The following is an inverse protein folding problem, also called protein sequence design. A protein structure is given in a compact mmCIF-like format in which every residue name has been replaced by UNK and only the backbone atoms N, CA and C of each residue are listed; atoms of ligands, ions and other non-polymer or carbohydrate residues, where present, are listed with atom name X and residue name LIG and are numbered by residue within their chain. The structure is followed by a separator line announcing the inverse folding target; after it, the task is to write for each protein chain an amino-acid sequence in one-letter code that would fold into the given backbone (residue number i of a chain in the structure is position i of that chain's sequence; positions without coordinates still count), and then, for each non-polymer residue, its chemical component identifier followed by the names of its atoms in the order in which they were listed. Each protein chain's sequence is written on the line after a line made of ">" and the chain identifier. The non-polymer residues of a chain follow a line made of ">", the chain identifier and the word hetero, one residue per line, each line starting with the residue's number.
data_IF_076869063243
#
_entry.id   IF_076869063243
#
_cell.length_a   1.000
_cell.length_b   1.000
_cell.length_c   1.000
_cell.angle_alpha   90.00
_cell.angle_beta   90.00
_cell.angle_gamma   90.00
#
_symmetry.space_group_name_H-M   'P 1'
#
loop_
_entity.id
_entity.type
_entity.pdbx_description
1 polymer ?
#
# COMPACT_ATOMS: atom_id res chain seq x y z
N UNK A 1 -31.62 5.16 -9.08
CA UNK A 1 -32.08 4.96 -7.71
C UNK A 1 -31.09 6.18 -6.85
N UNK A 2 -32.05 6.84 -6.45
CA UNK A 2 -31.15 8.06 -6.01
C UNK A 2 -30.93 7.48 -4.69
N UNK A 3 -29.48 7.09 -4.61
CA UNK A 3 -28.81 7.13 -3.23
C UNK A 3 -27.79 7.76 -2.88
N UNK A 4 -28.07 8.88 -2.37
CA UNK A 4 -27.06 9.63 -1.47
C UNK A 4 -26.41 8.90 0.00
N UNK A 5 -25.70 8.10 -0.84
CA UNK A 5 -24.82 7.37 0.51
C UNK A 5 -23.89 8.45 1.38
N UNK A 6 -24.60 8.35 2.75
CA UNK A 6 -23.60 9.66 3.35
C UNK A 6 -22.32 9.11 3.13
N UNK A 7 -20.96 9.54 2.89
CA UNK A 7 -19.71 8.78 3.08
C UNK A 7 -19.80 8.98 4.98
N UNK A 8 -19.71 8.26 5.45
CA UNK A 8 -19.50 8.79 6.90
C UNK A 8 -18.42 9.42 7.48
N UNK A 9 -17.18 9.19 6.28
CA UNK A 9 -16.07 10.14 6.65
C UNK A 9 -15.00 8.97 7.59
N UNK A 10 -15.93 7.74 7.88
CA UNK A 10 -15.05 6.72 8.28
C UNK A 10 -14.71 5.20 7.36
N UNK A 11 -13.24 4.62 7.33
CA UNK A 11 -13.34 3.37 7.05
C UNK A 11 -13.11 2.35 7.61
N UNK A 12 -14.02 0.93 7.89
CA UNK A 12 -13.51 -0.26 8.10
C UNK A 12 -12.21 -0.31 8.12
N UNK A 13 -12.00 -1.11 9.58
CA UNK A 13 -10.04 -1.30 9.46
C UNK A 13 -10.49 -2.29 9.63
N UNK A 14 -9.02 -3.20 9.30
CA UNK A 14 -8.82 -4.66 9.70
C UNK A 14 -8.07 -4.47 11.06
N UNK A 15 -7.89 -4.09 11.81
CA UNK A 15 -6.98 -3.72 13.23
C UNK A 15 -7.99 -4.76 13.91
N UNK A 16 -7.11 -5.57 14.90
CA UNK A 16 -7.65 -6.22 15.72
C UNK A 16 -8.34 -5.72 17.53
N UNK A 17 -9.50 -6.21 17.98
CA UNK A 17 -10.34 -7.11 17.03
C UNK A 17 -10.97 -6.42 15.74
N UNK A 18 -11.45 -7.42 14.30
CA UNK A 18 -11.88 -6.72 13.51
C UNK A 18 -13.23 -6.51 14.10
N UNK A 19 -13.39 -5.42 13.26
CA UNK A 19 -15.17 -5.22 13.31
C UNK A 19 -14.94 -3.72 14.52
N UNK A 20 -14.30 -3.48 15.40
CA UNK A 20 -14.32 -2.92 16.55
C UNK A 20 -13.56 -1.06 16.39
N UNK A 21 -12.16 -1.23 15.01
CA UNK A 21 -12.03 -0.04 14.94
C UNK A 21 -11.88 0.86 13.10
N UNK A 22 -12.50 2.05 13.45
CA UNK A 22 -12.97 2.82 12.09
C UNK A 22 -11.38 4.02 12.09
N UNK A 23 -11.28 3.37 10.88
CA UNK A 23 -10.20 4.67 10.37
C UNK A 23 -10.85 6.13 10.45
N UNK A 24 -10.53 6.98 10.52
CA UNK A 24 -10.48 9.00 10.49
C UNK A 24 -10.48 8.73 9.07
N UNK A 25 -11.43 8.54 8.20
CA UNK A 25 -10.34 8.74 6.38
C UNK A 25 -10.59 10.09 5.69
N UNK A 26 -11.55 10.56 5.68
CA UNK A 26 -12.33 11.95 5.59
C UNK A 26 -12.31 12.85 6.52
N UNK A 27 -12.65 12.60 7.91
CA UNK A 27 -12.95 13.44 8.67
C UNK A 27 -11.43 13.08 9.75
N UNK A 28 -11.34 14.34 10.30
CA UNK A 28 -9.78 14.81 11.18
C UNK A 28 -10.14 13.98 12.68
N UNK A 29 -8.59 13.25 13.01
CA UNK A 29 -8.57 12.82 14.29
C UNK A 29 -8.64 13.95 15.47
N UNK A 30 -9.46 13.98 16.48
CA UNK A 30 -9.73 15.12 17.40
C UNK A 30 -8.47 15.39 18.18
N UNK A 31 -7.41 14.15 18.32
CA UNK A 31 -6.52 13.81 18.98
C UNK A 31 -5.54 14.56 18.48
N UNK A 32 -5.05 14.60 16.97
CA UNK A 32 -3.74 14.98 16.34
C UNK A 32 -4.10 16.21 15.10
N UNK A 33 -5.29 16.46 14.98
CA UNK A 33 -5.84 17.16 13.65
C UNK A 33 -5.45 16.32 12.33
N UNK A 34 -5.48 15.86 12.27
CA UNK A 34 -5.18 14.79 10.74
C UNK A 34 -6.05 13.66 10.17
N UNK A 35 -6.63 13.76 9.17
CA UNK A 35 -6.74 12.25 8.63
C UNK A 35 -5.81 11.23 8.52
N UNK A 36 -6.47 10.01 8.31
CA UNK A 36 -5.53 8.83 8.24
C UNK A 36 -4.82 8.09 9.08
N UNK A 37 -4.64 6.91 9.14
CA UNK A 37 -3.97 6.49 10.50
C UNK A 37 -4.19 5.93 11.33
N UNK A 38 -5.21 6.95 12.38
CA UNK A 38 -5.89 6.99 13.25
C UNK A 38 -7.02 6.49 13.07
N UNK A 39 -7.25 6.02 14.14
CA UNK A 39 -8.87 5.09 14.41
C UNK A 39 -9.23 5.42 15.56
N UNK A 40 -10.66 5.26 15.66
CA UNK A 40 -11.58 5.58 16.58
C UNK A 40 -12.49 3.56 16.89
N UNK A 41 -12.31 3.79 17.85
CA UNK A 41 -12.98 2.22 18.82
C UNK A 41 -14.12 2.59 18.14
N UNK A 42 -15.35 1.47 18.37
CA UNK A 42 -16.24 1.10 18.05
C UNK A 42 -17.63 1.84 19.13
N UNK A 43 -17.06 1.73 20.44
CA UNK A 43 -17.52 2.39 21.57
C UNK A 43 -17.30 3.89 21.75
N UNK A 44 -16.81 4.57 20.73
CA UNK A 44 -16.49 5.80 20.75
C UNK A 44 -15.68 6.64 21.75
N UNK A 45 -15.20 5.41 22.75
CA UNK A 45 -14.66 6.33 24.34
C UNK A 45 -13.38 5.93 24.14
N UNK A 46 -12.62 5.53 22.50
CA UNK A 46 -11.18 5.63 22.35
C UNK A 46 -10.24 5.49 21.23
N UNK A 47 -9.73 6.26 20.70
CA UNK A 47 -8.83 6.77 19.83
C UNK A 47 -7.25 6.30 19.96
N UNK A 48 -7.07 5.15 19.27
CA UNK A 48 -5.54 4.87 18.54
C UNK A 48 -4.88 5.91 17.56
N UNK A 49 -4.26 6.94 18.07
CA UNK A 49 -3.52 8.01 17.39
C UNK A 49 -2.19 7.43 16.93
N UNK A 50 -2.04 7.70 16.23
CA UNK A 50 -0.57 7.16 15.06
C UNK A 50 0.36 8.52 15.56
N UNK A 51 0.25 9.75 15.82
CA UNK A 51 0.79 10.75 16.01
C UNK A 51 0.75 11.65 17.59
N UNK A 52 0.20 11.53 17.89
CA UNK A 52 0.41 12.21 19.54
C UNK A 52 0.74 10.88 20.99
N UNK A 53 1.34 11.03 21.17
CA UNK A 53 2.26 9.80 21.76
C UNK A 53 0.87 9.61 23.39
N UNK A 54 0.79 8.57 23.53
CA UNK A 54 0.49 7.69 25.10
C UNK A 54 0.96 7.08 26.25
N UNK A 55 0.95 7.18 26.89
CA UNK A 55 1.44 5.73 28.14
C UNK A 55 0.68 4.14 27.29
N UNK A 56 -0.29 4.55 26.55
CA UNK A 56 -0.61 3.25 25.82
C UNK A 56 -1.06 3.41 24.60
N UNK A 57 -0.07 2.21 24.86
CA UNK A 57 0.68 1.66 23.39
C UNK A 57 -0.50 0.63 22.74
N UNK A 58 -0.76 0.72 21.15
CA UNK A 58 -1.49 -0.11 20.69
C UNK A 58 -0.82 -0.45 18.94
N UNK A 59 -0.75 -2.16 18.98
CA UNK A 59 -0.17 -2.51 17.76
C UNK A 59 1.41 -2.38 17.58
N UNK A 60 2.14 -2.25 18.81
CA UNK A 60 3.24 -2.21 18.72
C UNK A 60 4.27 -2.72 17.61
N UNK A 61 4.09 -3.49 17.18
CA UNK A 61 4.73 -4.03 16.36
C UNK A 61 4.29 -4.92 14.82
N UNK A 62 3.40 -3.93 14.46
CA UNK A 62 2.72 -3.57 13.19
C UNK A 62 3.18 -2.33 12.24
N UNK A 63 3.19 -2.32 11.13
CA UNK A 63 3.41 -1.24 10.40
C UNK A 63 3.09 0.26 10.41
N UNK A 64 2.05 0.38 11.35
CA UNK A 64 1.44 2.07 12.16
C UNK A 64 1.16 1.71 13.69
N UNK A 65 2.43 1.54 14.53
CA UNK A 65 2.07 1.44 16.18
C UNK A 65 1.46 2.63 15.74
N UNK A 66 0.51 2.53 17.42
CA UNK A 66 -0.57 3.71 17.81
C UNK A 66 -0.35 3.74 18.75
N UNK A 67 -0.90 5.07 19.92
CA UNK A 67 -1.12 5.44 21.16
C UNK A 67 -2.57 5.60 21.56
N UNK A 68 -3.19 4.77 22.17
CA UNK A 68 -4.27 4.85 23.22
C UNK A 68 -4.49 6.15 23.36
N UNK A 69 -5.71 7.20 23.55
CA UNK A 69 -6.28 7.92 24.38
C UNK A 69 -7.86 7.67 24.41
N UNK A 70 -7.69 7.85 26.04
CA UNK A 70 -10.06 7.78 26.16
C UNK A 70 -10.32 9.03 26.18
N UNK A 71 -11.52 9.06 25.40
CA UNK A 71 -12.60 10.44 25.40
C UNK A 71 -13.30 10.29 26.22
N UNK A 72 -13.67 11.41 27.64
CA UNK A 72 -14.68 11.42 28.51
C UNK A 72 -16.06 11.78 27.70
N UNK A 73 -15.53 12.83 26.82
CA UNK A 73 -16.62 13.19 26.48
C UNK A 73 -16.39 13.95 24.89
N UNK A 74 -17.54 14.25 23.86
CA UNK A 74 -16.56 14.57 22.69
C UNK A 74 -18.01 14.10 21.42
N UNK A 75 -17.70 14.63 20.41
CA UNK A 75 -18.64 14.73 19.21
C UNK A 75 -19.32 13.57 18.86
N UNK A 76 -20.47 13.06 19.19
CA UNK A 76 -21.08 11.79 18.78
C UNK A 76 -20.69 11.26 17.01
N UNK A 77 -19.81 10.40 16.68
CA UNK A 77 -19.35 10.17 15.38
C UNK A 77 -20.70 9.07 14.73
N UNK A 78 -21.31 9.52 13.51
CA UNK A 78 -22.09 8.12 12.74
C UNK A 78 -20.87 7.49 12.07
N UNK A 79 -20.82 6.05 12.66
CA UNK A 79 -19.90 4.95 12.44
C UNK A 79 -20.57 4.22 11.21
N UNK A 80 -19.95 3.93 9.74
CA UNK A 80 -20.44 3.15 9.30
C UNK A 80 -20.86 1.92 9.82
N UNK A 81 -22.19 1.09 9.35
CA UNK A 81 -22.45 -0.50 10.14
C UNK A 81 -21.60 -1.20 9.57
N UNK A 82 -20.73 -1.56 10.61
CA UNK A 82 -20.05 -2.78 10.14
C UNK A 82 -21.06 -4.09 10.35
N UNK A 83 -20.84 -4.41 8.42
CA UNK A 83 -21.01 -6.16 8.46
C UNK A 83 -20.08 -6.70 9.17
N UNK A 84 -19.92 -7.50 10.06
CA UNK A 84 -18.93 -8.74 10.43
C UNK A 84 -18.97 -9.43 9.45
N UNK A 85 -17.75 -9.42 8.73
CA UNK A 85 -18.03 -10.61 7.40
C UNK A 85 -16.71 -11.48 8.14
N UNK A 86 -17.14 -12.79 7.83
CA UNK A 86 -16.10 -13.47 8.27
C UNK A 86 -14.74 -13.51 7.71
N UNK A 87 -13.31 -13.46 8.06
CA UNK A 87 -12.13 -13.17 7.03
C UNK A 87 -11.52 -14.35 7.99
N UNK A 88 -10.19 -14.42 6.86
CA UNK A 88 -9.16 -15.14 7.25
C UNK A 88 -7.78 -14.66 7.23
N UNK A 89 -6.94 -15.36 8.62
CA UNK A 89 -5.62 -14.98 8.99
C UNK A 89 -4.63 -15.59 7.49
N UNK A 90 -3.50 -14.37 6.88
CA UNK A 90 -2.92 -14.49 5.57
C UNK A 90 -2.21 -15.95 6.04
N UNK A 91 -2.33 -16.48 4.67
CA UNK A 91 -1.01 -17.68 4.63
C UNK A 91 0.25 -17.16 4.24
N UNK A 92 0.99 -18.55 5.04
CA UNK A 92 2.34 -18.28 5.02
C UNK A 92 3.12 -17.74 3.37
N UNK A 93 4.17 -17.33 3.30
CA UNK A 93 4.94 -16.89 2.08
C UNK A 93 4.97 -18.54 0.89
N UNK A 94 5.03 -19.45 1.26
CA UNK A 94 5.29 -20.86 0.22
C UNK A 94 4.04 -20.88 -0.12
N UNK A 95 2.91 -20.86 0.44
CA UNK A 95 1.41 -21.35 0.26
C UNK A 95 1.06 -20.02 -0.59
N UNK A 96 1.51 -18.85 -0.65
CA UNK A 96 0.90 -17.53 -1.07
C UNK A 96 1.09 -17.29 -2.54
N UNK A 97 3.03 -18.09 -2.55
CA UNK A 97 3.39 -18.19 -3.88
C UNK A 97 3.19 -19.12 -4.80
N UNK A 98 2.59 -20.42 -3.89
CA UNK A 98 1.71 -21.53 -5.17
C UNK A 98 0.59 -20.92 -5.79
N UNK A 99 -0.24 -20.47 -4.88
CA UNK A 99 -1.39 -19.93 -5.62
C UNK A 99 -1.27 -18.33 -6.22
N UNK A 100 -0.14 -17.80 -6.11
CA UNK A 100 0.16 -16.42 -6.84
C UNK A 100 0.79 -16.97 -8.26
N UNK A 101 1.39 -17.81 -8.20
CA UNK A 101 2.07 -18.36 -9.69
C UNK A 101 1.18 -19.28 -10.39
N UNK A 102 -0.08 -20.00 -9.89
CA UNK A 102 -0.86 -20.41 -10.77
C UNK A 102 -1.79 -19.34 -11.19
N UNK A 103 -2.01 -18.13 -10.19
CA UNK A 103 -2.96 -16.94 -10.77
C UNK A 103 -2.59 -16.18 -11.84
N UNK A 104 -1.19 -16.19 -12.22
CA UNK A 104 -0.53 -15.48 -12.47
C UNK A 104 -0.35 -15.70 -14.29
N UNK A 105 -0.53 -17.12 -14.45
CA UNK A 105 -1.56 -17.89 -15.59
C UNK A 105 -2.05 -17.28 -16.41
N UNK A 106 -3.02 -16.72 -15.56
CA UNK A 106 -4.30 -16.32 -16.26
C UNK A 106 -4.31 -14.74 -16.48
N UNK A 107 -2.99 -14.04 -16.07
CA UNK A 107 -3.13 -12.62 -16.11
C UNK A 107 -2.02 -12.13 -17.53
N UNK A 108 -2.21 -11.68 -18.44
CA UNK A 108 -1.21 -11.50 -19.27
C UNK A 108 -1.18 -9.88 -18.79
N UNK A 109 0.21 -9.28 -18.97
CA UNK A 109 0.56 -7.97 -18.86
C UNK A 109 -0.14 -7.66 -20.33
N UNK A 110 -1.12 -6.84 -20.57
CA UNK A 110 -1.55 -5.85 -21.48
C UNK A 110 -0.25 -5.03 -21.83
N UNK A 111 -0.46 -4.59 -23.01
CA UNK A 111 0.34 -3.62 -24.30
C UNK A 111 0.37 -2.13 -23.77
N UNK A 112 -0.42 -1.98 -23.53
CA UNK A 112 -0.27 0.07 -23.03
C UNK A 112 0.65 -0.51 -21.21
N UNK A 113 0.23 -1.44 -20.77
CA UNK A 113 1.34 -1.53 -19.58
C UNK A 113 2.60 -1.86 -19.49
N UNK A 114 3.29 -2.71 -20.59
CA UNK A 114 4.19 -3.34 -21.00
C UNK A 114 4.61 -1.65 -22.02
N UNK A 115 4.32 -1.14 -22.51
CA UNK A 115 4.77 0.07 -23.23
C UNK A 115 5.14 1.09 -21.78
N UNK A 116 4.41 0.96 -21.00
CA UNK A 116 4.48 1.85 -19.51
C UNK A 116 5.72 1.78 -19.11
N UNK A 117 6.20 0.54 -18.79
CA UNK A 117 7.12 -0.37 -17.76
C UNK A 117 8.52 -0.08 -19.20
N UNK A 118 8.40 -0.01 -20.38
CA UNK A 118 9.37 0.14 -21.03
C UNK A 118 9.52 1.60 -21.38
N UNK A 119 8.59 2.69 -21.37
CA UNK A 119 8.81 4.06 -22.13
C UNK A 119 8.88 4.69 -20.96
N UNK A 120 8.01 4.43 -19.68
CA UNK A 120 8.06 5.53 -18.78
C UNK A 120 9.00 4.95 -17.37
N UNK A 121 9.47 3.60 -17.06
CA UNK A 121 10.40 2.79 -16.40
C UNK A 121 11.29 2.20 -17.06
N UNK A 122 11.70 2.54 -18.17
CA UNK A 122 13.12 1.86 -18.78
C UNK A 122 13.79 0.63 -18.11
N UNK A 123 12.73 -0.06 -18.35
CA UNK A 123 13.03 -1.59 -18.49
C UNK A 123 13.04 -2.27 -19.74
N UNK A 124 13.82 -3.38 -19.61
CA UNK A 124 14.09 -4.32 -20.42
C UNK A 124 13.04 -5.43 -20.52
N UNK A 125 12.08 -5.54 -21.22
CA UNK A 125 10.74 -6.75 -21.87
C UNK A 125 11.97 -8.02 -20.62
N UNK A 126 12.99 -8.41 -21.04
CA UNK A 126 13.32 -8.95 -20.19
C UNK A 126 13.50 -9.44 -19.13
N UNK A 127 13.63 -8.04 -18.22
CA UNK A 127 13.23 -7.55 -16.78
C UNK A 127 11.89 -8.10 -16.72
N UNK A 128 11.04 -7.33 -17.64
CA UNK A 128 9.40 -7.26 -16.97
C UNK A 128 9.26 -8.30 -16.92
N UNK A 129 9.32 -9.06 -18.07
CA UNK A 129 8.97 -10.88 -18.15
C UNK A 129 9.44 -11.57 -17.13
N UNK A 130 10.57 -11.62 -16.30
CA UNK A 130 11.49 -12.39 -15.46
C UNK A 130 10.81 -11.61 -13.98
N UNK A 131 10.69 -10.27 -13.45
CA UNK A 131 10.06 -9.83 -12.17
C UNK A 131 8.58 -9.97 -12.40
N UNK A 132 7.90 -11.04 -13.84
CA UNK A 132 6.19 -11.38 -13.63
C UNK A 132 5.61 -10.32 -13.47
N UNK A 133 6.00 -9.16 -13.83
CA UNK A 133 4.59 -7.53 -14.02
C UNK A 133 3.45 -8.55 -15.00
N UNK A 134 2.60 -8.13 -14.40
CA UNK A 134 0.99 -8.22 -14.76
C UNK A 134 -0.04 -7.53 -15.10
N UNK A 135 -1.32 -6.97 -15.67
CA UNK A 135 -2.46 -6.46 -15.65
C UNK A 135 -2.94 -6.75 -15.01
N UNK A 136 -3.93 -5.80 -13.94
CA UNK A 136 -4.99 -6.58 -13.44
C UNK A 136 -6.45 -6.78 -14.35
N UNK A 137 -7.14 -7.93 -13.93
CA UNK A 137 -8.33 -8.09 -14.93
C UNK A 137 -9.57 -7.80 -14.13
N UNK A 138 -10.59 -7.29 -14.83
CA UNK A 138 -11.42 -6.07 -14.92
C UNK A 138 -12.37 -7.41 -14.77
N UNK A 139 -12.42 -8.10 -15.93
CA UNK A 139 -13.88 -9.05 -15.98
C UNK A 139 -13.21 -10.19 -15.93
N UNK A 140 -13.95 -10.93 -14.44
CA UNK A 140 -13.42 -11.99 -13.30
C UNK A 140 -14.47 -13.50 -13.59
N UNK A 141 -15.96 -12.90 -14.31
CA UNK A 141 -17.25 -13.69 -14.50
C UNK A 141 -17.86 -13.92 -15.76
N UNK A 142 -17.55 -15.72 -15.62
CA UNK A 142 -17.25 -16.10 -17.11
C UNK A 142 -19.24 -16.77 -17.23
N UNK A 143 -19.79 -16.50 -18.15
CA UNK A 143 -21.13 -17.87 -18.18
C UNK A 143 -20.70 -18.26 -19.76
N UNK A 144 -21.07 -20.07 -18.83
CA UNK A 144 -20.83 -21.46 -19.77
C UNK A 144 -21.72 -22.13 -18.93
N UNK A 145 -22.76 -22.77 -20.47
CA UNK A 145 -23.79 -23.73 -20.10
C UNK A 145 -25.10 -23.10 -18.99
N UNK A 146 -25.63 -21.89 -18.66
CA UNK A 146 -26.52 -21.12 -17.96
C UNK A 146 -25.83 -20.76 -16.45
N UNK A 147 -24.76 -21.57 -16.16
CA UNK A 147 -24.23 -21.08 -15.12
C UNK A 147 -22.83 -20.31 -14.94
N UNK A 148 -22.76 -19.50 -14.01
CA UNK A 148 -22.06 -18.59 -13.59
C UNK A 148 -20.69 -18.91 -12.69
N UNK A 149 -19.58 -18.52 -13.39
CA UNK A 149 -18.01 -19.41 -12.85
C UNK A 149 -17.11 -18.06 -12.99
N UNK A 150 -16.31 -18.17 -12.56
CA UNK A 150 -15.08 -17.14 -12.27
C UNK A 150 -13.92 -17.76 -13.28
N UNK A 151 -12.95 -16.70 -13.80
CA UNK A 151 -11.76 -17.65 -14.18
C UNK A 151 -11.06 -18.26 -13.13
N UNK A 152 -11.19 -18.19 -12.02
CA UNK A 152 -10.08 -18.66 -10.80
C UNK A 152 -10.51 -19.65 -10.64
N UNK A 153 -12.01 -20.11 -11.10
CA UNK A 153 -11.78 -21.29 -10.90
C UNK A 153 -10.88 -22.53 -11.67
N UNK A 154 -10.20 -22.05 -12.67
CA UNK A 154 -9.50 -22.87 -13.14
C UNK A 154 -8.07 -22.95 -12.35
N UNK A 155 -7.64 -22.05 -11.41
CA UNK A 155 -6.52 -21.92 -10.55
C UNK A 155 -6.75 -22.47 -9.56
N UNK A 156 -8.31 -23.46 -9.34
CA UNK A 156 -8.32 -23.68 -7.94
C UNK A 156 -9.15 -25.30 -8.22
N UNK A 157 -9.23 -25.64 -9.82
CA UNK A 157 -9.60 -26.60 -10.32
C UNK A 157 -8.34 -27.42 -10.69
N UNK A 158 -6.92 -27.66 -10.49
CA UNK A 158 -5.97 -28.03 -10.88
C UNK A 158 -5.64 -29.09 -9.66
N UNK A 159 -4.29 -29.87 -10.23
CA UNK A 159 -3.97 -31.16 -9.47
C UNK A 159 -2.82 -30.57 -8.29
N UNK A 160 -2.86 -29.09 -8.21
CA UNK A 160 -1.67 -28.37 -7.21
C UNK A 160 -2.54 -27.78 -5.50
N UNK A 161 -3.93 -27.20 -6.61
CA UNK A 161 -4.14 -26.35 -5.39
C UNK A 161 -5.77 -27.02 -5.05
N UNK A 162 -6.14 -27.31 -3.91
CA UNK A 162 -7.36 -27.36 -3.45
C UNK A 162 -8.58 -26.22 -3.83
N UNK A 163 -10.12 -26.55 -3.64
CA UNK A 163 -11.03 -25.44 -4.05
C UNK A 163 -10.84 -24.20 -2.87
N UNK A 164 -10.28 -24.40 -1.72
CA UNK A 164 -10.80 -24.06 -0.41
C UNK A 164 -8.98 -22.86 -0.33
N UNK A 165 -7.88 -22.67 -1.48
CA UNK A 165 -6.78 -22.58 -1.06
C UNK A 165 -6.81 -20.95 -1.26
N UNK A 166 -7.80 -20.21 -1.39
CA UNK A 166 -7.69 -18.88 -1.78
C UNK A 166 -8.29 -18.38 -0.34
N UNK A 167 -8.86 -18.95 0.43
CA UNK A 167 -8.91 -18.69 2.07
C UNK A 167 -7.96 -18.70 2.22
N UNK A 168 -7.62 -16.84 3.15
CA UNK A 168 -6.16 -16.99 3.28
C UNK A 168 -5.06 -16.04 2.52
N UNK A 169 -5.22 -16.19 1.10
CA UNK A 169 -4.71 -14.77 -0.15
C UNK A 169 -5.59 -14.26 0.17
N UNK A 170 -4.39 -12.71 0.11
CA UNK A 170 -5.06 -11.31 -0.18
C UNK A 170 -5.23 -11.26 -1.39
N UNK A 171 -6.83 -10.65 -1.75
CA UNK A 171 -6.96 -10.55 -2.68
C UNK A 171 -8.16 -11.32 -3.08
N UNK A 172 -8.36 -12.31 -2.75
CA UNK A 172 -9.27 -13.17 -2.99
C UNK A 172 -10.94 -13.30 -1.97
N UNK A 173 -11.56 -13.45 -2.40
CA UNK A 173 -13.03 -12.90 -1.38
C UNK A 173 -14.40 -13.80 -2.09
N UNK A 174 -14.97 -14.10 -1.02
CA UNK A 174 -16.35 -15.00 -1.39
C UNK A 174 -17.19 -13.67 -1.95
N UNK A 175 -18.15 -14.11 -3.08
CA UNK A 175 -19.46 -12.97 -3.41
C UNK A 175 -20.36 -13.92 -3.14
N UNK A 176 -21.52 -13.67 -2.72
CA UNK A 176 -22.53 -14.55 -2.50
C UNK A 176 -23.48 -13.97 -3.61
N UNK A 177 -23.50 -14.85 -4.68
CA UNK A 177 -25.15 -14.35 -5.43
C UNK A 177 -26.49 -14.78 -5.57
N UNK A 178 -27.22 -14.68 -6.16
CA UNK A 178 -28.93 -15.62 -5.87
C UNK A 178 -28.48 -16.93 -5.85
N UNK A 179 -27.77 -17.64 -7.11
CA UNK A 179 -28.07 -18.49 -7.64
C UNK A 179 -26.48 -19.62 -7.36
N UNK A 180 -25.13 -19.15 -6.95
CA UNK A 180 -24.49 -19.11 -6.41
C UNK A 180 -23.26 -18.84 -6.01
N UNK A 181 -21.78 -18.85 -5.13
CA UNK A 181 -20.90 -18.46 -4.35
C UNK A 181 -20.37 -18.25 -5.37
N UNK A 182 -19.67 -17.16 -5.46
CA UNK A 182 -18.43 -17.19 -6.53
C UNK A 182 -16.98 -16.68 -5.76
N UNK A 183 -15.79 -17.02 -6.09
CA UNK A 183 -14.68 -16.28 -5.82
C UNK A 183 -14.40 -15.43 -7.07
N UNK A 184 -14.01 -14.09 -6.19
CA UNK A 184 -13.44 -13.40 -7.01
C UNK A 184 -12.33 -12.30 -6.57
N UNK A 185 -12.16 -11.99 -6.83
CA UNK A 185 -10.55 -10.79 -6.78
C UNK A 185 -10.76 -9.35 -6.30
N UNK A 186 -10.58 -8.52 -5.19
CA UNK A 186 -10.39 -7.49 -5.22
C UNK A 186 -9.38 -6.24 -5.98
N UNK A 187 -9.92 -5.42 -6.28
CA UNK A 187 -8.76 -5.18 -7.27
C UNK A 187 -8.90 -3.53 -7.76
N UNK A 188 -8.49 -3.03 -8.93
CA UNK A 188 -9.10 -1.86 -9.76
C UNK A 188 -7.56 -2.13 -10.81
N UNK A 189 -8.56 -1.41 -12.29
CA UNK A 189 -7.45 -1.94 -13.43
C UNK A 189 -6.08 -1.20 -13.31
N UNK A 190 -5.16 -1.74 -13.46
CA UNK A 190 -3.63 -1.37 -13.08
C UNK A 190 -2.80 -1.92 -13.41
N UNK A 191 -1.42 -2.20 -13.37
CA UNK A 191 -0.36 -2.54 -13.50
C UNK A 191 0.13 -3.45 -12.13
N UNK A 192 0.29 -4.68 -12.33
CA UNK A 192 0.57 -5.63 -10.78
C UNK A 192 2.04 -5.49 -10.89
N UNK A 193 2.14 -5.13 -9.47
CA UNK A 193 3.46 -5.25 -9.22
C UNK A 193 3.51 -6.50 -7.96
N UNK A 194 4.12 -7.72 -8.02
CA UNK A 194 4.78 -8.35 -7.39
C UNK A 194 5.45 -7.87 -6.17
N UNK A 195 5.21 -8.30 -4.82
CA UNK A 195 5.86 -8.39 -3.87
C UNK A 195 6.66 -9.93 -3.30
N UNK A 196 7.77 -9.54 -3.29
CA UNK A 196 8.86 -10.94 -3.21
C UNK A 196 9.49 -10.57 -1.91
N UNK A 197 9.12 -11.89 -1.31
CA UNK A 197 10.03 -11.94 -0.08
C UNK A 197 11.80 -12.43 -0.09
N UNK A 198 12.33 -12.91 0.77
CA UNK A 198 13.77 -13.04 1.15
C UNK A 198 13.83 -14.16 0.42
N UNK A 199 12.58 -15.14 0.55
CA UNK A 199 12.71 -16.93 -0.35
C UNK A 199 12.75 -16.48 -1.93
N UNK A 200 12.52 -15.62 -2.70
CA UNK A 200 11.99 -15.34 -4.01
C UNK A 200 10.57 -15.59 -4.01
N UNK A 201 9.86 -15.95 -3.54
CA UNK A 201 8.07 -15.95 -3.07
C UNK A 201 7.76 -14.83 -3.20
N UNK A 202 6.25 -14.93 -3.98
CA UNK A 202 5.29 -13.51 -4.15
C UNK A 202 4.62 -13.85 -2.69
N UNK A 203 4.70 -12.72 -2.21
CA UNK A 203 4.17 -12.70 -0.86
C UNK A 203 2.68 -11.34 -0.58
N UNK A 204 2.46 -11.05 -2.29
CA UNK A 204 1.50 -9.62 -2.50
C UNK A 204 1.49 -9.21 -3.40
N UNK A 205 0.86 -8.10 -3.63
CA UNK A 205 0.96 -7.64 -4.74
C UNK A 205 0.54 -6.37 -4.61
N UNK A 206 0.87 -5.01 -5.75
CA UNK A 206 0.74 -3.36 -5.82
C UNK A 206 0.20 -3.38 -6.63
N UNK A 207 -1.16 -2.42 -7.12
CA UNK A 207 -1.60 -2.59 -8.27
C UNK A 207 -1.30 -0.99 -8.36
N UNK A 208 -0.48 -0.68 -9.34
CA UNK A 208 -0.39 0.77 -9.48
C UNK A 208 -1.72 1.15 -10.65
N UNK A 209 -2.47 1.84 -9.91
CA UNK A 209 -3.68 1.99 -11.16
C UNK A 209 -3.58 3.09 -11.85
N UNK A 210 -4.64 2.56 -13.18
CA UNK A 210 -4.65 3.50 -14.22
C UNK A 210 -5.02 4.69 -14.22
N UNK A 211 -6.22 5.13 -13.54
CA UNK A 211 -6.58 5.76 -13.08
C UNK A 211 -6.85 6.48 -12.00
N UNK A 212 -6.03 7.18 -10.81
CA UNK A 212 -6.09 7.96 -10.12
C UNK A 212 -7.25 8.66 -9.74
N UNK A 213 -8.25 8.31 -8.76
CA UNK A 213 -9.15 9.15 -8.32
C UNK A 213 -9.08 9.77 -7.58
N UNK A 214 -9.89 10.93 -7.57
CA UNK A 214 -9.24 12.14 -6.22
C UNK A 214 -10.06 11.99 -5.28
N UNK A 215 -10.01 12.50 -3.71
CA UNK A 215 -10.52 12.46 -2.43
C UNK A 215 -10.60 13.52 -2.12
N UNK A 216 -12.05 14.20 -1.87
CA UNK A 216 -12.59 15.01 -1.05
C UNK A 216 -12.23 14.96 0.38
N UNK A 217 -11.39 16.49 0.86
CA UNK A 217 -11.30 16.33 2.26
C UNK A 217 -11.93 17.15 2.76
N UNK A 218 -12.45 17.24 3.84
CA UNK A 218 -13.46 18.51 4.54
C UNK A 218 -13.18 18.34 5.66
N UNK A 219 -12.96 19.87 5.91
CA UNK A 219 -12.66 20.23 7.49
C UNK A 219 -13.70 20.98 8.34
N UNK A 220 -13.71 21.22 9.45
CA UNK A 220 -14.80 21.57 10.32
C UNK A 220 -16.27 21.07 9.92
N UNK A 221 -16.77 19.88 9.50
CA UNK A 221 -17.85 19.80 9.11
C UNK A 221 -19.12 19.73 10.05
N UNK A 222 -19.89 20.07 9.52
CA UNK A 222 -21.63 20.09 10.12
C UNK A 222 -22.26 19.31 10.64
N UNK A 223 -23.02 19.73 11.26
CA UNK A 223 -24.33 18.25 11.64
C UNK A 223 -25.11 18.42 9.97
N UNK A 224 -25.72 16.89 9.41
CA UNK A 224 -26.65 17.58 8.29
C UNK A 224 -25.89 17.60 7.21
N UNK A 225 -24.74 18.32 6.97
CA UNK A 225 -23.98 18.02 5.93
C UNK A 225 -23.50 17.41 5.32
N UNK A 226 -23.52 16.99 4.20
CA UNK A 226 -22.59 16.04 2.97
C UNK A 226 -22.65 16.87 1.82
N UNK A 227 -21.48 16.00 1.12
CA UNK A 227 -20.70 16.42 0.06
C UNK A 227 -20.22 14.97 -0.81
N UNK A 228 -20.47 15.61 -2.21
CA UNK A 228 -20.21 14.51 -3.22
C UNK A 228 -19.15 14.69 -4.13
N UNK A 229 -18.27 14.21 -4.55
CA UNK A 229 -17.16 14.43 -5.37
C UNK A 229 -17.43 13.29 -7.03
N UNK A 230 -17.80 13.98 -7.75
CA UNK A 230 -17.90 14.40 -9.15
C UNK A 230 -16.65 13.99 -9.74
N UNK A 231 -16.37 13.22 -10.03
CA UNK A 231 -14.74 13.16 -10.75
C UNK A 231 -14.49 13.85 -11.83
N UNK A 232 -13.44 14.72 -12.27
CA UNK A 232 -12.49 14.50 -11.52
C UNK A 232 -12.41 15.56 -10.22
N UNK A 233 -13.46 16.72 -10.33
CA UNK A 233 -13.24 17.29 -8.99
C UNK A 233 -14.28 18.81 -8.92
N UNK A 234 -15.58 18.10 -9.43
CA UNK A 234 -16.63 18.83 -9.22
C UNK A 234 -17.59 18.17 -8.03
N UNK A 235 -17.42 19.20 -7.07
CA UNK A 235 -18.03 19.12 -5.63
C UNK A 235 -19.28 19.37 -5.42
N UNK A 236 -20.49 18.92 -4.72
CA UNK A 236 -21.42 19.19 -4.54
C UNK A 236 -21.98 19.10 -3.09
N UNK A 237 -22.32 20.14 -2.36
CA UNK A 237 -22.74 20.04 -0.98
C UNK A 237 -24.04 20.25 -0.85
N UNK A 238 -24.69 19.28 -0.01
CA UNK A 238 -26.02 19.66 0.54
C UNK A 238 -25.95 20.26 2.58
N UNK A 239 -26.57 20.87 2.75
CA UNK A 239 -27.36 20.58 4.15
C UNK A 239 -28.22 20.57 4.69
N UNK A 240 -29.04 19.24 5.20
CA UNK A 240 -30.13 18.96 5.82
C UNK A 240 -30.90 18.90 4.22
N UNK A 241 -30.23 18.18 2.89
CA UNK A 241 -31.01 18.00 1.48
C UNK A 241 -31.03 19.41 1.14
N UNK A 242 -30.52 20.23 1.34
CA UNK A 242 -30.44 21.61 0.59
C UNK A 242 -29.11 21.44 0.02
N UNK A 243 -29.17 22.06 -1.24
CA UNK A 243 -27.57 22.18 -1.90
C UNK A 243 -27.15 24.05 -2.18
N UNK A 244 -25.92 23.72 -0.99
CA UNK A 244 -25.27 25.14 -0.62
C UNK A 244 -24.08 25.17 -1.34
N UNK A 245 -23.31 24.45 -2.39
CA UNK A 245 -22.22 24.57 -3.21
C UNK A 245 -22.20 22.99 -4.24
N UNK A 246 -22.21 23.84 -5.08
CA UNK A 246 -22.02 23.24 -6.85
C UNK A 246 -20.81 23.72 -7.14
N UNK A 247 -19.91 23.65 -7.38
CA UNK A 247 -18.55 23.62 -8.48
C UNK A 247 -17.14 22.58 -8.34
N UNK A 248 -16.60 23.30 -8.78
CA UNK A 248 -15.34 22.75 -9.44
C UNK A 248 -14.23 23.36 -8.12
N UNK A 249 -13.37 22.24 -8.27
CA UNK A 249 -12.19 22.74 -6.61
C UNK A 249 -11.40 22.42 -7.61
N UNK A 250 -10.33 23.37 -7.78
CA UNK A 250 -8.99 22.83 -8.42
C UNK A 250 -8.36 22.22 -6.99
N UNK A 251 -7.77 21.31 -7.48
CA UNK A 251 -6.96 19.77 -7.01
C UNK A 251 -5.52 20.43 -6.34
N UNK A 252 -5.23 20.56 -4.80
CA UNK A 252 -4.72 20.98 -4.02
C UNK A 252 -5.37 21.97 -3.08
N UNK A 253 -6.06 23.00 -4.12
CA UNK A 253 -6.92 24.00 -3.36
C UNK A 253 -7.54 24.02 -2.18
N UNK A 254 -8.14 24.62 -1.46
CA UNK A 254 -8.87 25.00 -0.23
C UNK A 254 -9.92 25.76 -0.46
N UNK A 255 -11.18 25.43 -0.50
CA UNK A 255 -12.56 26.56 -0.56
C UNK A 255 -13.08 26.33 0.38
N UNK A 256 -13.45 27.54 1.01
CA UNK A 256 -14.57 28.02 2.28
C UNK A 256 -15.50 28.24 1.79
N UNK A 257 -16.72 27.25 2.88
CA UNK A 257 -18.22 27.13 1.85
C UNK A 257 -18.84 27.42 3.48
N UNK A 258 -19.23 28.89 3.27
CA UNK A 258 -19.77 29.70 4.95
C UNK A 258 -21.17 29.34 4.84
N UNK A 259 -21.71 28.10 6.26
CA UNK A 259 -22.53 28.27 6.03
C UNK A 259 -23.37 28.46 7.78
N UNK A 260 -24.15 29.37 7.38
CA UNK A 260 -25.09 29.88 9.47
C UNK A 260 -23.92 30.27 10.21
N UNK A 261 -22.95 31.06 9.26
CA UNK A 261 -21.87 31.99 10.18
C UNK A 261 -21.13 30.83 10.68
N UNK A 262 -20.83 29.53 10.53
CA UNK A 262 -19.61 28.64 10.07
C UNK A 262 -18.90 28.32 9.13
N UNK A 263 -17.74 27.58 9.13
CA UNK A 263 -17.07 27.93 7.92
C UNK A 263 -16.67 26.03 8.04
N UNK A 264 -16.74 25.64 6.66
CA UNK A 264 -16.41 24.39 5.95
C UNK A 264 -15.41 24.60 5.26
N UNK A 265 -14.79 23.57 5.30
CA UNK A 265 -13.43 23.96 4.11
C UNK A 265 -13.45 22.38 3.69
N UNK A 266 -13.34 22.82 2.14
CA UNK A 266 -13.30 21.48 0.93
C UNK A 266 -12.01 21.83 0.25
N UNK A 267 -11.02 20.38 0.23
CA UNK A 267 -10.46 20.35 -0.52
C UNK A 267 -10.08 18.78 -1.31
N UNK A 268 -10.16 19.32 -2.55
CA UNK A 268 -9.98 17.84 -3.97
C UNK A 268 -8.15 17.71 -3.49
N UNK A 269 -7.96 16.41 -2.92
CA UNK A 269 -6.92 16.08 -3.22
C UNK A 269 -6.75 14.71 -4.38
N UNK A 270 -5.56 14.56 -5.24
CA UNK A 270 -4.89 13.49 -5.50
C UNK A 270 -4.82 12.17 -4.92
N UNK A 271 -5.83 11.13 -5.45
CA UNK A 271 -5.73 9.83 -4.79
C UNK A 271 -4.52 9.13 -4.52
N UNK A 272 -4.57 7.71 -4.48
CA UNK A 272 -2.99 6.73 -4.16
C UNK A 272 -3.32 6.41 -5.27
N UNK A 273 -1.64 6.42 -6.05
CA UNK A 273 -1.49 5.67 -6.87
C UNK A 273 -1.19 3.97 -7.32
N UNK A 274 -0.49 4.05 -5.86
CA UNK A 274 -0.21 2.37 -5.02
C UNK A 274 -1.54 1.69 -4.41
N UNK A 275 -1.96 0.50 -4.87
CA UNK A 275 -3.12 0.32 -3.89
C UNK A 275 -2.80 -1.12 -3.94
N UNK A 276 -2.68 -1.77 -2.60
CA UNK A 276 -2.16 -3.20 -2.28
C UNK A 276 -3.40 -4.06 -2.80
N UNK A 277 -3.18 -5.20 -3.46
CA UNK A 277 -4.30 -6.21 -3.68
C UNK A 277 -4.99 -6.59 -2.16
N UNK A 278 -5.74 -6.38 -1.92
CA UNK A 278 -6.44 -6.97 -0.64
C UNK A 278 -7.62 -6.73 -0.27
N UNK A 279 -8.65 -8.23 0.29
CA UNK A 279 -9.77 -8.38 0.34
C UNK A 279 -10.27 -8.40 2.18
N UNK A 280 -9.75 -7.48 2.66
CA UNK A 280 -9.79 -7.53 4.17
C UNK A 280 -11.52 -6.87 5.06
N UNK A 281 -11.87 -6.39 4.11
CA UNK A 281 -13.25 -5.85 4.39
C UNK A 281 -14.45 -6.67 3.42
N UNK A 282 -13.94 -7.70 2.56
CA UNK A 282 -15.14 -8.84 1.79
C UNK A 282 -15.19 -9.85 2.59
N UNK A 283 -16.21 -10.49 2.08
CA UNK A 283 -16.31 -11.72 2.85
C UNK A 283 -15.65 -12.91 2.33
N UNK A 284 -15.24 -13.53 3.82
CA UNK A 284 -14.32 -14.76 3.10
C UNK A 284 -12.95 -13.97 3.03
N UNK A 285 -12.50 -12.91 2.98
CA UNK A 285 -11.60 -12.17 2.53
C UNK A 285 -10.26 -12.24 3.76
N UNK A 286 -8.65 -11.51 3.33
CA UNK A 286 -7.56 -11.81 3.67
C UNK A 286 -7.09 -10.10 3.13
N UNK A 287 -6.18 -9.75 4.26
CA UNK A 287 -6.00 -8.48 4.12
C UNK A 287 -4.07 -8.81 3.70
N UNK A 288 -4.09 -7.52 3.03
CA UNK A 288 -2.67 -7.92 2.48
C UNK A 288 -1.28 -7.78 3.62
N UNK A 289 -2.11 -6.80 5.02
CA UNK A 289 -1.02 -6.87 5.74
C UNK A 289 -0.52 -7.53 6.74
N UNK A 290 -0.25 -7.16 7.90
CA UNK A 290 -0.18 -8.30 9.18
C UNK A 290 0.55 -9.33 8.58
N UNK A 291 2.29 -9.17 8.65
CA UNK A 291 2.80 -8.11 8.77
C UNK A 291 2.88 -7.75 7.02
N UNK A 292 2.66 -6.32 6.87
CA UNK A 292 3.19 -5.74 4.91
C UNK A 292 4.01 -6.45 4.05
N UNK A 293 3.94 -6.46 3.02
CA UNK A 293 5.06 -7.30 2.77
C UNK A 293 6.60 -6.56 2.51
N UNK A 294 7.13 -6.73 2.59
CA UNK A 294 8.62 -6.43 2.44
C UNK A 294 9.21 -7.06 0.99
N UNK A 295 9.53 -6.40 -0.24
CA UNK A 295 9.50 -6.86 -1.48
C UNK A 295 11.64 -6.49 -1.44
N UNK A 296 12.15 -7.92 -1.81
CA UNK A 296 13.74 -7.77 -2.03
C UNK A 296 13.55 -7.77 -3.50
N UNK A 297 14.14 -6.59 -4.09
CA UNK A 297 14.45 -6.96 -5.44
C UNK A 297 16.14 -7.25 -5.74
N UNK A 298 16.45 -7.74 -6.31
CA UNK A 298 18.08 -7.70 -7.51
C UNK A 298 17.91 -8.17 -8.00
N UNK A 299 18.97 -8.11 -9.20
CA UNK A 299 19.26 -7.40 -10.12
C UNK A 299 18.72 -8.94 -11.47
N UNK A 300 18.13 -8.53 -12.97
CA UNK A 300 17.78 -9.45 -13.41
C UNK A 300 18.68 -10.75 -13.65
N UNK A 301 20.02 -10.58 -13.72
CA UNK A 301 20.97 -11.91 -13.99
C UNK A 301 20.61 -12.37 -12.73
N UNK A 302 20.72 -11.74 -11.46
CA UNK A 302 20.87 -12.76 -10.04
C UNK A 302 18.85 -13.42 -9.35
N UNK A 303 17.86 -12.84 -10.80
CA UNK A 303 16.66 -13.13 -10.52
C UNK A 303 16.44 -14.18 -10.87
N UNK A 304 17.20 -14.41 -12.26
CA UNK A 304 16.92 -15.51 -13.05
C UNK A 304 17.54 -16.88 -12.30
N UNK A 305 18.18 -16.75 -11.42
CA UNK A 305 19.21 -17.78 -10.54
C UNK A 305 18.61 -18.19 -9.60
N UNK A 306 17.86 -17.66 -8.85
CA UNK A 306 17.46 -17.39 -7.29
C UNK A 306 16.64 -18.10 -7.68
N UNK A 307 16.48 -19.49 -7.16
CA UNK A 307 15.24 -19.92 -6.67
C UNK A 307 13.94 -20.03 -5.93
N UNK A 308 12.64 -20.25 -5.81
CA UNK A 308 11.80 -20.15 -4.46
C UNK A 308 11.98 -20.74 -3.67
N UNK A 309 12.50 -20.78 -2.62
CA UNK A 309 12.37 -21.26 -1.19
C UNK A 309 14.02 -21.15 -0.64
N UNK A 310 14.47 -20.32 -1.56
CA UNK A 310 16.57 -20.18 -1.34
C UNK A 310 16.78 -19.08 -0.49
N UNK A 311 17.24 -18.83 0.39
CA UNK A 311 17.51 -17.50 1.10
C UNK A 311 18.32 -17.22 0.58
N UNK A 312 17.64 -15.60 0.03
CA UNK A 312 18.46 -14.24 -0.16
C UNK A 312 19.61 -14.08 1.35
N UNK A 313 20.76 -14.34 1.18
CA UNK A 313 22.28 -13.60 1.55
C UNK A 313 22.62 -12.64 1.30
N UNK A 314 22.94 -11.28 2.22
CA UNK A 314 23.46 -10.08 1.48
C UNK A 314 24.13 -9.46 2.47
N UNK A 315 25.72 -8.96 2.77
CA UNK A 315 25.98 -8.46 3.56
C UNK A 315 25.81 -6.45 3.96
N UNK A 316 25.41 -6.40 2.52
CA UNK A 316 24.92 -5.06 1.95
C UNK A 316 23.29 -5.35 1.33
N UNK A 317 22.76 -3.92 1.63
CA UNK A 317 21.74 -3.90 1.32
C UNK A 317 20.99 -2.34 1.23
N UNK A 318 20.53 -2.17 -0.10
CA UNK A 318 20.09 -0.89 0.07
C UNK A 318 18.12 -0.89 0.48
N UNK A 319 18.20 0.43 1.38
CA UNK A 319 16.49 0.38 1.25
C UNK A 319 15.73 1.31 1.21
N UNK A 320 14.72 1.29 0.28
CA UNK A 320 13.80 1.99 -0.53
C UNK A 320 12.00 1.88 -0.45
N UNK A 321 11.40 2.88 -0.34
CA UNK A 321 9.87 2.89 -1.29
C UNK A 321 9.38 2.18 -2.28
N UNK A 322 8.74 1.27 -2.50
CA UNK A 322 7.85 0.86 -2.83
C UNK A 322 8.37 -0.33 -4.21
N UNK A 323 8.26 -1.58 -4.43
CA UNK A 323 8.69 -2.68 -5.24
C UNK A 323 8.89 -1.79 -6.56
N UNK A 324 8.67 -1.47 -7.08
CA UNK A 324 8.66 -1.00 -8.52
C UNK A 324 10.17 -0.19 -8.82
N UNK A 325 10.17 0.72 -7.57
CA UNK A 325 11.72 1.52 -7.46
C UNK A 325 12.94 0.90 -6.94
N UNK A 326 12.37 -0.12 -6.18
CA UNK A 326 13.27 -1.10 -5.75
C UNK A 326 13.87 -2.12 -7.17
N UNK A 327 12.95 -2.33 -7.47
CA UNK A 327 13.08 -3.19 -8.89
C UNK A 327 14.11 -2.24 -10.05
N UNK A 328 13.60 -1.36 -10.22
CA UNK A 328 14.21 -0.47 -11.46
C UNK A 328 15.79 -0.31 -10.62
N UNK A 329 16.07 0.21 -9.16
CA UNK A 329 17.43 0.50 -8.43
C UNK A 329 18.05 -0.85 -8.78
N UNK A 330 17.89 -1.88 -8.33
CA UNK A 330 18.52 -2.86 -8.21
C UNK A 330 18.89 -3.39 -9.23
N UNK A 331 18.28 -2.83 -10.88
CA UNK A 331 18.89 -3.28 -12.27
C UNK A 331 20.14 -1.93 -12.83
N UNK A 332 19.68 -0.70 -12.28
CA UNK A 332 20.41 0.51 -11.92
C UNK A 332 22.26 0.17 -11.37
N UNK A 333 22.21 0.09 -10.47
CA UNK A 333 22.96 -0.07 -9.20
C UNK A 333 24.47 -0.92 -10.32
N UNK A 334 24.17 -1.85 -11.17
CA UNK A 334 25.13 -2.22 -11.56
C UNK A 334 25.67 -1.94 -13.00
N UNK A 335 24.93 -0.76 -13.36
CA UNK A 335 25.38 0.15 -14.71
C UNK A 335 25.94 1.17 -14.25
N UNK A 336 25.46 1.91 -13.03
CA UNK A 336 26.18 3.35 -12.39
C UNK A 336 27.40 2.82 -11.68
N UNK A 337 27.69 1.76 -10.84
CA UNK A 337 28.82 1.52 -10.05
C UNK A 337 29.82 0.50 -10.90
N UNK A 338 31.09 0.85 -10.38
CA UNK A 338 31.50 -0.30 -10.96
C UNK A 338 32.07 -1.68 -10.31
N UNK A 339 32.59 -2.87 -10.25
CA UNK A 339 32.81 -3.62 -9.34
C UNK A 339 33.43 -3.53 -8.06
N UNK A 340 34.19 -2.98 -8.04
CA UNK A 340 34.81 -2.74 -6.91
C UNK A 340 34.42 -1.80 -5.92
N UNK A 341 33.66 -0.56 -6.59
CA UNK A 341 31.99 0.10 -5.71
C UNK A 341 31.38 -0.68 -5.37
N UNK A 342 30.91 -1.51 -5.97
CA UNK A 342 29.21 -2.56 -5.81
C UNK A 342 29.80 -3.56 -5.09
N UNK A 343 31.32 -3.99 -4.15
CA UNK A 343 31.54 -4.56 -2.64
C UNK A 343 31.23 -4.28 -2.52
N UNK A 344 30.71 -2.40 -1.60
CA UNK A 344 30.71 -1.74 -0.56
C UNK A 344 29.19 -1.41 -1.04
N UNK A 345 28.79 -1.27 -2.14
CA UNK A 345 27.18 -0.84 -2.07
C UNK A 345 26.18 -2.30 -2.00
N UNK A 346 26.60 -2.92 -2.69
CA UNK A 346 25.86 -4.15 -2.88
C UNK A 346 24.77 -4.04 -3.68
N UNK A 347 24.28 -5.10 -4.40
CA UNK A 347 23.43 -4.70 -5.47
C UNK A 347 21.56 -5.61 -5.12
N UNK A 348 21.35 -5.85 -3.99
CA UNK A 348 20.32 -5.82 -3.07
C UNK A 348 19.28 -5.10 -2.30
N UNK A 349 18.14 -4.92 -3.06
CA UNK A 349 17.58 -3.37 -2.64
C UNK A 349 16.17 -3.56 -2.35
N UNK A 350 15.74 -3.35 -0.88
CA UNK A 350 14.86 -4.04 0.32
C UNK A 350 13.63 -2.41 -0.22
N UNK A 351 12.44 -3.08 -0.54
CA UNK A 351 11.37 -1.76 -0.77
C UNK A 351 10.38 -2.29 0.69
N UNK A 352 10.71 -1.13 1.09
CA UNK A 352 9.34 -1.16 2.70
C UNK A 352 7.92 -0.62 1.89
N UNK A 353 7.08 -0.53 2.44
CA UNK A 353 5.41 0.43 2.24
C UNK A 353 5.55 1.15 2.06
N UNK A 354 6.21 1.86 3.28
CA UNK A 354 6.41 3.15 3.39
C UNK A 354 7.39 3.54 4.60
N UNK A 355 7.87 4.89 4.37
CA UNK A 355 8.96 5.40 5.87
C UNK A 355 8.23 4.88 7.06
N UNK A 356 7.29 4.77 7.89
CA UNK A 356 7.10 4.71 8.90
C UNK A 356 6.48 3.14 9.04
N UNK A 357 7.10 2.26 8.03
CA UNK A 357 6.54 0.80 7.98
C UNK A 357 7.84 -0.02 8.18
N UNK A 358 8.93 0.69 8.67
CA UNK A 358 10.23 -0.50 8.23
C UNK A 358 10.56 -1.48 9.71
N UNK A 359 9.52 -1.46 10.63
CA UNK A 359 9.66 -2.49 11.56
C UNK A 359 9.65 -4.05 11.23
N UNK A 360 8.75 -4.38 10.29
CA UNK A 360 8.75 -5.57 9.52
C UNK A 360 10.39 -6.11 8.91
N UNK A 361 11.19 -4.89 8.67
CA UNK A 361 12.27 -5.45 7.73
C UNK A 361 13.50 -5.68 8.81
N UNK A 362 13.22 -5.36 10.36
CA UNK A 362 14.41 -5.67 11.14
C UNK A 362 14.66 -7.44 11.32
N UNK A 363 13.55 -7.86 11.30
CA UNK A 363 14.21 -9.74 11.25
C UNK A 363 14.25 -10.40 10.05
N UNK A 364 13.93 -9.57 9.30
CA UNK A 364 14.62 -9.71 7.51
C UNK A 364 15.92 -9.64 7.42
N UNK A 365 16.46 -8.14 8.24
CA UNK A 365 17.95 -8.24 7.85
C UNK A 365 18.75 -9.15 8.83
N UNK A 366 18.31 -9.19 9.52
CA UNK A 366 18.81 -10.59 10.91
C UNK A 366 19.04 -11.54 9.94
N UNK A 367 17.81 -12.30 9.32
CA UNK A 367 17.69 -13.68 8.50
C UNK A 367 18.55 -13.64 7.20
N UNK A 368 18.70 -12.60 6.82
CA UNK A 368 19.67 -12.13 5.38
C UNK A 368 21.23 -12.25 6.01
N UNK A 369 21.49 -12.07 7.02
CA UNK A 369 22.96 -11.70 7.23
C UNK A 369 23.35 -10.64 7.14
N UNK A 370 23.17 -9.72 6.84
CA UNK A 370 22.82 -7.99 6.81
C UNK A 370 23.55 -7.39 7.96
N UNK A 371 24.72 -6.52 7.60
CA UNK A 371 25.76 -6.07 7.96
C UNK A 371 25.46 -4.34 8.02
N UNK A 372 25.46 -4.06 6.62
CA UNK A 372 25.43 -2.54 6.23
C UNK A 372 24.09 -2.27 5.77
N UNK A 373 23.70 -1.11 6.14
CA UNK A 373 22.13 -0.66 5.41
C UNK A 373 22.54 0.44 4.75
N UNK A 374 22.03 0.98 3.34
CA UNK A 374 22.20 2.01 2.51
C UNK A 374 20.71 2.82 2.86
N UNK A 375 20.36 3.44 3.48
CA UNK A 375 18.86 3.88 3.33
C UNK A 375 19.10 5.03 2.13
N UNK A 376 17.43 4.82 1.60
CA UNK A 376 17.71 5.21 0.12
C UNK A 376 15.96 6.12 0.14
N UNK A 377 15.68 6.82 1.47
CA UNK A 377 14.48 7.53 0.99
C UNK A 377 14.27 8.57 -0.20
N UNK A 378 12.97 8.50 -0.51
CA UNK A 378 12.74 9.95 -1.51
C UNK A 378 13.63 11.28 -1.61
N UNK A 379 13.85 12.09 -1.84
CA UNK A 379 14.75 12.88 -1.46
C UNK A 379 13.97 14.36 -0.86
N UNK A 380 12.86 14.29 -1.08
CA UNK A 380 11.76 15.10 -0.29
C UNK A 380 11.14 14.66 0.87
N UNK A 381 11.74 13.74 1.25
CA UNK A 381 11.45 12.74 2.64
C UNK A 381 11.86 13.60 4.10
N UNK A 382 13.34 14.43 3.66
CA UNK A 382 13.83 15.36 4.35
C UNK A 382 13.22 16.43 4.73
N UNK A 383 12.54 17.38 3.64
CA UNK A 383 11.62 18.14 4.39
C UNK A 383 10.21 18.28 4.78
N UNK A 384 9.90 16.96 4.64
CA UNK A 384 8.93 16.43 6.09
C UNK A 384 9.57 16.55 7.14
N UNK A 385 8.95 17.11 8.24
CA UNK A 385 9.44 16.85 9.75
C UNK A 385 9.19 15.78 10.22
N UNK A 386 8.19 15.32 9.62
CA UNK A 386 7.57 14.05 10.76
C UNK A 386 8.04 12.81 9.54
N UNK A 387 8.71 12.53 8.08
CA UNK A 387 9.40 11.77 7.26
C UNK A 387 10.80 11.91 8.11
N UNK A 388 11.55 12.76 8.24
CA UNK A 388 12.87 13.03 8.63
C UNK A 388 12.92 12.57 10.39
N UNK A 389 11.54 12.60 11.55
CA UNK A 389 11.41 11.90 12.36
C UNK A 389 11.42 10.52 12.31
N UNK A 390 10.52 10.12 11.43
CA UNK A 390 10.51 8.44 11.48
C UNK A 390 12.19 7.87 10.63
N UNK A 391 13.28 8.83 9.79
CA UNK A 391 13.95 8.16 8.90
C UNK A 391 15.18 8.07 10.08
N UNK A 392 14.90 9.35 10.98
CA UNK A 392 16.34 9.52 12.10
C UNK A 392 15.97 8.35 13.01
N UNK A 393 14.61 7.71 13.75
CA UNK A 393 14.17 7.26 14.31
C UNK A 393 14.46 5.43 13.79
N UNK A 394 14.55 5.42 12.90
CA UNK A 394 14.61 3.52 11.50
C UNK A 394 16.48 3.90 11.77
N UNK A 395 17.28 5.17 10.94
CA UNK A 395 18.64 4.83 11.62
C UNK A 395 18.88 4.72 12.78
N UNK A 396 18.40 5.30 13.84
CA UNK A 396 18.87 5.33 15.29
C UNK A 396 18.76 3.51 15.83
N UNK A 397 17.75 2.97 15.14
CA UNK A 397 17.35 1.91 15.59
C UNK A 397 18.20 0.52 14.59
N UNK A 398 18.32 0.94 13.58
CA UNK A 398 19.55 -0.05 12.94
C UNK A 398 20.81 0.24 13.78
N UNK A 399 21.69 1.23 13.99
CA UNK A 399 22.84 1.02 14.63
C UNK A 399 22.99 0.94 16.20
N UNK A 400 21.78 0.40 16.76
CA UNK A 400 21.47 0.06 18.05
C UNK A 400 21.47 -1.74 17.88
N UNK A 401 21.02 -1.94 16.25
CA UNK A 401 21.12 -3.28 16.24
C UNK A 401 22.42 -3.88 15.98
N UNK A 402 23.19 -2.56 15.50
CA UNK A 402 24.51 -3.29 15.20
C UNK A 402 24.97 -3.09 13.87
N UNK A 403 23.98 -2.78 13.12
CA UNK A 403 24.10 -2.03 11.83
C UNK A 403 25.08 -1.15 11.38
N UNK A 404 25.86 -1.00 10.42
CA UNK A 404 26.91 0.16 9.83
C UNK A 404 25.56 0.83 8.67
N UNK A 405 25.31 2.11 8.90
CA UNK A 405 24.13 2.75 8.69
C UNK A 405 24.66 3.96 7.51
N UNK A 406 24.49 4.19 6.29
CA UNK A 406 24.56 5.01 5.11
C UNK A 406 22.91 5.72 4.96
N UNK A 407 23.24 6.71 4.93
CA UNK A 407 22.36 7.69 4.25
C UNK A 407 22.47 8.21 2.18
N UNK A 408 21.70 7.82 2.01
CA UNK A 408 22.11 7.86 0.20
C UNK A 408 21.39 9.09 -0.15
N UNK A 409 22.09 9.96 -0.34
CA UNK A 409 21.79 11.17 -0.81
C UNK A 409 22.13 11.61 -2.40
N UNK A 410 20.95 12.14 -3.37
CA UNK A 410 21.44 12.83 -4.54
C UNK A 410 20.93 14.38 -4.42
N UNK A 411 21.11 14.58 -5.91
CA UNK A 411 20.43 16.34 -6.31
C UNK A 411 19.16 16.01 -6.45
N UNK A 412 17.90 16.88 -6.24
CA UNK A 412 16.70 16.03 -6.28
C UNK A 412 16.50 16.45 -7.71
N UNK A 413 17.22 17.60 -8.37
CA UNK A 413 16.88 17.82 -9.67
C UNK A 413 17.46 16.31 -10.96
N UNK A 414 17.66 15.31 -10.14
CA UNK A 414 17.99 13.97 -11.06
C UNK A 414 17.03 13.19 -10.33
N UNK A 415 15.77 13.65 -9.47
CA UNK A 415 14.62 12.62 -9.52
C UNK A 415 14.52 12.87 -8.03
N UNK A 416 13.00 12.03 -7.87
CA UNK A 416 12.42 12.10 -6.55
C UNK A 416 13.06 10.95 -5.69
N UNK A 417 13.04 9.52 -6.61
CA UNK A 417 13.22 8.68 -5.94
C UNK A 417 15.02 7.99 -6.87
N UNK A 418 15.31 7.16 -5.64
CA UNK A 418 16.52 6.46 -6.00
C UNK A 418 16.49 5.96 -7.49
N UNK A 419 15.63 5.48 -8.03
CA UNK A 419 14.90 5.05 -9.39
C UNK A 419 15.31 5.94 -10.52
N UNK A 420 14.73 7.02 -10.57
CA UNK A 420 14.92 8.06 -11.08
C UNK A 420 16.31 8.90 -11.02
N UNK A 421 16.97 8.28 -9.94
CA UNK A 421 18.45 8.96 -9.97
C UNK A 421 19.81 8.41 -11.13
N UNK A 422 19.38 6.84 -10.53
CA UNK A 422 20.25 5.68 -11.13
C UNK A 422 19.37 5.61 -12.67
N UNK A 423 17.90 5.98 -13.20
CA UNK A 423 18.37 5.59 -14.65
C UNK A 423 18.62 6.94 -15.17
N UNK A 424 18.76 8.15 -14.67
CA UNK A 424 19.71 9.37 -15.32
C UNK A 424 21.38 8.61 -15.29
N UNK A 425 21.78 7.58 -14.90
CA UNK A 425 23.19 7.30 -14.82
C UNK A 425 23.75 8.13 -13.90
N UNK A 426 22.56 8.75 -12.80
CA UNK A 426 23.70 9.69 -11.88
C UNK A 426 23.81 8.59 -10.64
N UNK A 427 25.29 8.73 -10.47
CA UNK A 427 25.65 8.05 -9.12
C UNK A 427 25.18 9.17 -7.85
N UNK A 428 24.47 8.46 -6.67
CA UNK A 428 24.14 8.96 -5.56
C UNK A 428 25.26 8.78 -4.62
N UNK A 429 25.04 9.72 -3.54
CA UNK A 429 26.32 9.58 -2.69
C UNK A 429 26.27 8.84 -1.46
N UNK A 430 26.57 7.81 -0.73
CA UNK A 430 26.55 7.37 0.52
C UNK A 430 27.35 8.09 1.53
N UNK A 431 26.30 8.37 2.51
CA UNK A 431 27.21 9.40 3.76
C UNK A 431 26.84 8.22 4.87
N UNK A 432 28.41 7.72 5.48
CA UNK A 432 27.97 6.96 6.77
C UNK A 432 27.44 8.01 7.93
N UNK A 433 26.45 7.53 8.75
CA UNK A 433 25.85 8.80 9.59
C UNK A 433 26.12 7.77 10.97
#
# INVERSE_FOLDING_TARGET
>A
MNMFEKSSGFRLTSAPPRGEWYEFYTVQCPICGKTGNCMIHRSQTKIACTRVESKWQYARNSANPSYIHFIKEGKEYVLPKAQSVNTHTKKNGEKLDQVYQEMIKLLPLQKPHSEHLVNDRFMSEETIRIRQYRSFVKQQITLNDNQYSTIWAQVFNNTILKEEDWKGVPGFFKQKTNNSDLVLQSGFPGIMIPYRNQYNQIVGWQIRVDNVLNNLTIKNELDGFAAKLEQPNHVKCTLNDKLIFDAEIPVGEEVTVNVEGQVVVLKVKQGQKYLWLSSANKPEGTGAGNPSPIHVAVPTTKLKEWKPGELMKSNVVTVTEGALKADIAAEYLLKVFDKEEMVDIGDVVLAIPGVGAWKPLLPILQEMEVKKVNVAFDADSLLNEKVKAQLINFCTILKNNGYEVNLVVWNPKDGKGIDDCLSQMRAPIFKRV
#
